data_IF_456701358630
#
_entry.id   IF_456701358630
#
_cell.length_a   1.000
_cell.length_b   1.000
_cell.length_c   1.000
_cell.angle_alpha   90.00
_cell.angle_beta   90.00
_cell.angle_gamma   90.00
#
_symmetry.space_group_name_H-M   'P 1'
#
loop_
_entity.id
_entity.type
_entity.pdbx_description
1 polymer ?
#
# COMPACT_ATOMS: atom_id res chain seq x y z
N UNK A 1 6.98 -21.77 -8.42
CA UNK A 1 6.79 -20.81 -7.62
C UNK A 1 5.31 -21.11 -7.15
N UNK A 2 5.03 -21.89 -5.26
CA UNK A 2 3.86 -21.88 -4.64
C UNK A 2 2.90 -20.70 -4.78
N UNK A 3 1.99 -20.30 -5.24
CA UNK A 3 1.35 -19.08 -5.01
C UNK A 3 0.65 -19.24 -3.46
N UNK A 4 0.96 -17.75 -2.77
CA UNK A 4 0.43 -18.33 -1.26
C UNK A 4 -0.54 -18.10 -1.26
N UNK A 5 -1.87 -18.81 -0.89
CA UNK A 5 -3.37 -18.68 -0.83
C UNK A 5 -3.96 -17.56 0.14
N UNK A 6 -2.93 -16.95 0.83
CA UNK A 6 -2.81 -15.97 1.90
C UNK A 6 -3.38 -14.48 0.67
N UNK A 7 -2.41 -14.63 -0.14
CA UNK A 7 -2.04 -13.00 -0.98
C UNK A 7 -3.86 -12.98 -1.68
N UNK A 8 -4.21 -13.90 -2.60
CA UNK A 8 -5.88 -14.13 -3.21
C UNK A 8 -6.61 -12.77 -2.29
N UNK A 9 -6.93 -13.43 -0.96
CA UNK A 9 -7.65 -12.79 -0.17
C UNK A 9 -7.33 -11.97 0.27
N UNK A 10 -6.22 -10.97 -0.04
CA UNK A 10 -5.59 -9.89 0.68
C UNK A 10 -5.80 -8.97 -0.63
N UNK A 11 -5.48 -9.49 -1.89
CA UNK A 11 -6.06 -8.91 -3.16
C UNK A 11 -7.41 -8.20 -3.14
N UNK A 12 -8.09 -9.42 -3.07
CA UNK A 12 -10.11 -8.89 -3.42
C UNK A 12 -10.17 -7.61 -2.18
N UNK A 13 -9.87 -7.60 -1.11
CA UNK A 13 -9.94 -6.78 0.29
C UNK A 13 -9.43 -5.62 -0.24
N UNK A 14 -8.06 -5.26 -0.81
CA UNK A 14 -7.20 -4.09 -1.23
C UNK A 14 -8.14 -3.65 -2.65
N UNK A 15 -8.62 -4.28 -3.30
CA UNK A 15 -9.40 -4.23 -4.82
C UNK A 15 -10.74 -2.88 -3.83
N UNK A 16 -11.48 -3.94 -2.80
CA UNK A 16 -12.49 -3.19 -2.34
C UNK A 16 -12.29 -1.84 -1.36
N UNK A 17 -11.31 -1.39 -1.21
CA UNK A 17 -10.71 -0.52 -0.54
C UNK A 17 -10.24 0.67 -1.66
N UNK A 18 -9.65 0.44 -2.59
CA UNK A 18 -9.77 1.14 -3.56
C UNK A 18 -10.93 1.44 -4.21
N UNK A 19 -11.75 0.76 -4.87
CA UNK A 19 -13.48 0.90 -4.21
C UNK A 19 -13.81 2.00 -3.69
N UNK A 20 -13.61 2.29 -2.49
CA UNK A 20 -14.16 2.66 -1.54
C UNK A 20 -13.46 4.06 -1.02
N UNK A 21 -12.37 4.25 -1.72
CA UNK A 21 -11.60 5.36 -1.58
C UNK A 21 -10.93 5.76 -3.16
N UNK A 22 -11.62 6.16 -3.84
CA UNK A 22 -11.04 6.49 -4.99
C UNK A 22 -10.18 7.57 -5.60
N UNK A 23 -10.05 8.52 -4.38
CA UNK A 23 -9.26 9.55 -4.41
C UNK A 23 -7.73 8.85 -3.43
N UNK A 24 -7.16 8.23 -3.57
CA UNK A 24 -6.18 7.19 -3.35
C UNK A 24 -6.05 6.27 -4.12
N UNK A 25 -4.99 6.25 -4.60
CA UNK A 25 -4.17 5.65 -5.37
C UNK A 25 -3.53 4.31 -5.30
N UNK A 26 -3.99 3.12 -5.60
CA UNK A 26 -3.48 2.12 -4.77
C UNK A 26 -3.03 1.40 -6.19
N UNK A 27 -1.61 1.16 -5.84
CA UNK A 27 -0.35 0.38 -7.13
C UNK A 27 -0.01 -1.01 -6.59
N UNK A 28 -0.49 -1.71 -7.37
CA UNK A 28 0.04 -3.57 -6.93
C UNK A 28 1.41 -3.30 -8.26
N UNK A 29 2.56 -3.83 -7.44
CA UNK A 29 3.76 -3.72 -8.28
C UNK A 29 3.83 -5.31 -8.22
N UNK A 30 4.47 -6.12 -9.33
CA UNK A 30 4.83 -7.61 -9.35
C UNK A 30 6.66 -7.50 -9.09
N UNK A 31 6.90 -8.07 -7.82
CA UNK A 31 7.72 -8.52 -6.79
C UNK A 31 9.01 -9.08 -7.85
N UNK A 32 8.36 -9.85 -9.13
CA UNK A 32 9.08 -10.91 -9.72
C UNK A 32 9.95 -9.70 -10.88
N UNK A 33 9.30 -8.39 -11.27
CA UNK A 33 9.83 -7.70 -12.04
C UNK A 33 11.03 -7.41 -12.08
N UNK A 34 12.23 -7.91 -12.73
CA UNK A 34 13.22 -7.50 -12.31
C UNK A 34 13.93 -5.93 -13.20
N UNK A 35 13.22 -5.46 -13.89
CA UNK A 35 13.03 -4.11 -14.25
C UNK A 35 12.88 -2.95 -12.90
N UNK A 36 12.56 -3.40 -12.20
CA UNK A 36 11.87 -2.87 -10.89
C UNK A 36 13.15 -3.38 -9.69
N UNK A 37 13.53 -4.00 -10.04
CA UNK A 37 14.75 -4.74 -8.94
C UNK A 37 15.36 -3.52 -8.14
N UNK A 38 15.82 -2.62 -8.67
CA UNK A 38 16.55 -1.12 -8.12
C UNK A 38 15.22 -0.44 -6.92
N UNK A 39 14.26 -0.12 -7.75
CA UNK A 39 13.28 0.18 -6.54
C UNK A 39 13.07 -0.51 -5.34
N UNK A 40 13.05 -1.63 -5.61
CA UNK A 40 12.47 -2.74 -4.53
C UNK A 40 13.85 -2.98 -3.12
N UNK A 41 15.34 -2.51 -4.02
CA UNK A 41 16.38 -2.36 -3.29
C UNK A 41 16.44 -1.19 -2.83
N UNK A 42 16.19 0.19 -2.98
CA UNK A 42 16.40 1.50 -2.70
C UNK A 42 15.18 1.21 -1.46
N UNK A 43 14.04 0.81 -1.87
CA UNK A 43 12.63 1.02 -0.84
C UNK A 43 13.28 -0.01 0.92
N UNK A 44 13.92 -1.29 0.24
CA UNK A 44 14.46 -2.22 1.21
C UNK A 44 13.27 -3.27 1.47
N UNK A 45 12.52 -3.68 -0.05
CA UNK A 45 11.28 -4.80 -0.14
C UNK A 45 12.00 -6.11 -0.26
N UNK A 46 12.15 -6.78 1.15
CA UNK A 46 12.61 -8.32 1.55
C UNK A 46 11.68 -9.16 1.55
N UNK A 47 10.72 -8.53 1.81
CA UNK A 47 8.73 -9.73 1.50
C UNK A 47 7.96 -9.26 0.89
N UNK A 48 7.20 -9.96 0.77
CA UNK A 48 6.19 -9.88 0.11
C UNK A 48 4.95 -10.56 0.87
N UNK A 49 3.71 -9.89 1.16
CA UNK A 49 3.12 -8.45 0.71
C UNK A 49 3.98 -7.60 1.51
N UNK A 50 4.46 -6.21 0.52
CA UNK A 50 5.29 -4.91 1.01
C UNK A 50 4.07 -3.76 0.69
N UNK A 51 3.86 -2.68 1.82
CA UNK A 51 3.12 -1.94 1.32
C UNK A 51 3.95 -0.99 1.97
N UNK A 52 4.19 0.22 0.93
CA UNK A 52 4.42 1.50 0.59
C UNK A 52 3.50 2.96 0.39
N UNK A 53 3.11 3.64 1.68
CA UNK A 53 2.88 5.07 1.83
C UNK A 53 3.34 6.27 1.48
N UNK A 54 2.92 6.94 0.23
CA UNK A 54 3.87 7.77 -0.20
C UNK A 54 2.92 9.10 -0.31
N UNK A 55 3.55 10.29 -0.09
CA UNK A 55 2.38 11.53 0.00
C UNK A 55 3.73 12.76 -0.63
N UNK A 56 2.69 13.33 -1.81
CA UNK A 56 3.94 14.61 -1.74
C UNK A 56 5.18 14.35 -2.48
N UNK A 57 5.49 13.11 -2.89
CA UNK A 57 7.07 12.44 -3.36
C UNK A 57 7.94 11.37 -1.96
N UNK A 58 6.90 11.59 -0.94
CA UNK A 58 7.20 11.78 0.56
C UNK A 58 7.06 10.32 1.31
N UNK A 59 7.54 9.41 1.53
CA UNK A 59 7.22 8.09 2.33
C UNK A 59 6.88 8.68 3.43
N UNK A 60 5.70 7.85 3.93
CA UNK A 60 5.33 7.96 5.18
C UNK A 60 5.29 7.13 5.99
N UNK A 61 5.11 5.52 5.33
CA UNK A 61 5.39 4.18 6.14
C UNK A 61 5.79 3.45 5.26
N UNK A 62 6.51 2.20 5.99
CA UNK A 62 6.83 1.29 5.16
C UNK A 62 6.13 -0.20 5.67
N UNK A 63 5.91 -0.72 5.55
CA UNK A 63 5.80 -2.33 6.03
C UNK A 63 5.67 -3.76 5.49
N UNK A 64 5.95 -4.75 6.00
CA UNK A 64 5.55 -5.87 5.50
C UNK A 64 4.63 -6.42 6.07
N UNK A 65 3.13 -7.38 5.10
CA UNK A 65 1.99 -7.96 5.71
C UNK A 65 2.52 -9.27 6.25
N UNK A 66 3.30 -10.04 6.87
CA UNK A 66 2.70 -10.77 8.04
C UNK A 66 1.34 -9.89 8.77
N UNK A 67 0.08 -10.72 8.14
CA UNK A 67 -1.33 -9.98 8.31
C UNK A 67 -1.45 -10.08 10.22
N UNK A 68 -0.86 -9.27 10.59
CA UNK A 68 -0.95 -8.76 12.04
C UNK A 68 -2.30 -7.82 12.28
N UNK A 69 -2.79 -8.04 13.32
CA UNK A 69 -3.96 -7.07 13.77
C UNK A 69 -3.34 -5.53 13.55
N UNK A 70 -1.90 -5.16 14.14
CA UNK A 70 -1.23 -3.87 14.39
C UNK A 70 -0.64 -3.71 13.00
N UNK A 71 -0.76 -4.36 12.10
CA UNK A 71 -0.28 -3.80 10.47
C UNK A 71 -1.30 -3.80 9.64
N UNK A 72 -2.36 -4.29 9.94
CA UNK A 72 -3.53 -4.01 9.25
C UNK A 72 -4.71 -2.44 9.40
N UNK A 73 -4.27 -2.39 11.27
CA UNK A 73 -4.65 -0.81 12.09
C UNK A 73 -3.83 -0.01 11.24
N UNK A 74 -2.24 0.05 10.85
CA UNK A 74 -1.56 0.94 10.31
C UNK A 74 -1.72 0.72 9.01
N UNK A 75 -2.07 0.19 7.98
CA UNK A 75 -2.61 0.48 6.92
C UNK A 75 -3.72 1.52 6.86
N UNK A 76 -5.00 0.62 7.85
CA UNK A 76 -6.58 1.47 7.91
C UNK A 76 -5.98 3.16 8.63
N UNK A 77 -5.10 3.28 9.02
CA UNK A 77 -4.53 4.52 9.18
C UNK A 77 -4.23 5.22 8.36
N UNK A 78 -3.69 4.71 7.68
CA UNK A 78 -2.34 5.63 6.82
C UNK A 78 -4.10 6.40 5.12
N UNK A 79 -4.43 5.27 5.09
CA UNK A 79 -5.56 5.52 4.11
C UNK A 79 -6.68 6.65 4.86
N UNK A 80 -6.96 6.57 5.94
CA UNK A 80 -7.94 7.61 6.75
C UNK A 80 -7.23 8.93 6.68
N UNK A 81 -6.04 9.24 6.96
CA UNK A 81 -4.64 10.27 7.12
C UNK A 81 -4.65 10.57 5.36
N UNK A 82 -4.26 9.95 4.23
CA UNK A 82 -4.73 10.72 2.87
C UNK A 82 -6.10 10.72 2.42
N UNK A 83 -7.46 9.70 3.14
CA UNK A 83 -8.66 10.46 2.43
C UNK A 83 -8.74 12.05 3.21
N UNK A 84 -8.49 12.06 4.43
CA UNK A 84 -9.09 13.28 4.95
C UNK A 84 -7.83 14.23 4.65
N UNK A 85 -6.41 14.35 4.02
CA UNK A 85 -5.47 15.42 3.55
C UNK A 85 -6.57 15.45 1.90
N UNK A 86 -6.44 14.43 1.05
CA UNK A 86 -7.13 15.27 0.19
C UNK A 86 -8.62 16.10 0.32
N UNK A 87 -9.17 15.76 1.20
CA UNK A 87 -10.59 16.83 1.56
C UNK A 87 -10.03 17.92 1.97
N UNK A 88 -9.02 18.78 2.82
CA UNK A 88 -8.38 19.72 2.96
C UNK A 88 -7.74 20.26 2.15
N UNK A 89 -7.23 19.60 1.18
CA UNK A 89 -6.43 20.06 0.16
C UNK A 89 -8.27 20.53 -1.23
N UNK A 90 -9.33 19.98 -0.83
CA UNK A 90 -10.07 20.40 -1.70
C UNK A 90 -10.59 21.98 -1.08
N UNK A 91 -10.94 21.92 0.03
CA UNK A 91 -11.72 23.27 0.86
C UNK A 91 -10.49 24.33 0.72
N UNK A 92 -9.20 24.05 0.76
CA UNK A 92 -8.23 24.97 0.81
C UNK A 92 -7.95 25.44 -0.62
N UNK A 93 -8.47 24.76 -1.79
CA UNK A 93 -8.73 25.56 -2.89
C UNK A 93 -10.26 26.13 -3.78
#
# INVERSE_FOLDING_TARGET
MKQAMGLNCLHTKLKKLAQEHPEILFLKVNGSNETLRPVFEEHGVTAVPFFLCIRDGRELSRFSASLSPEKLALLRRELMAAAAARQAALVAA
#
